data_IF_267959344171
#
_entry.id   IF_267959344171
#
_cell.length_a   1.000
_cell.length_b   1.000
_cell.length_c   1.000
_cell.angle_alpha   90.00
_cell.angle_beta   90.00
_cell.angle_gamma   90.00
#
_symmetry.space_group_name_H-M   'P 1'
#
loop_
_entity.id
_entity.type
_entity.pdbx_description
1 polymer ?
#
# COMPACT_ATOMS: atom_id res chain seq x y z
N UNK A 1 -26.00 6.26 -0.82
CA UNK A 1 -25.23 5.66 0.42
C UNK A 1 -23.86 5.36 0.57
N UNK A 2 -23.40 6.18 0.96
CA UNK A 2 -21.55 6.09 1.32
C UNK A 2 -21.86 4.50 1.53
N UNK A 3 -20.80 3.37 1.08
CA UNK A 3 -20.44 2.56 1.14
C UNK A 3 -19.45 2.68 2.54
N UNK A 4 -19.76 1.43 3.56
CA UNK A 4 -18.86 1.28 5.02
C UNK A 4 -18.14 0.20 4.63
N UNK A 5 -17.09 0.03 5.30
CA UNK A 5 -16.67 -1.54 5.59
C UNK A 5 -17.34 -2.85 6.40
N UNK A 6 -18.07 -2.17 7.17
CA UNK A 6 -18.92 -3.51 8.02
C UNK A 6 -20.25 -3.72 6.59
N UNK A 7 -20.30 -2.94 5.30
CA UNK A 7 -21.45 -2.98 4.37
C UNK A 7 -21.06 -4.06 2.97
N UNK A 8 -19.24 -4.85 3.54
CA UNK A 8 -19.20 -5.46 1.82
C UNK A 8 -19.56 -6.48 2.66
N UNK A 9 -20.09 -7.17 1.47
CA UNK A 9 -20.12 -8.60 1.22
C UNK A 9 -18.58 -9.23 0.87
N UNK A 10 -18.05 -10.63 0.35
CA UNK A 10 -17.40 -11.17 0.45
C UNK A 10 -16.75 -11.16 -0.71
N UNK A 11 -17.38 -10.73 -1.90
CA UNK A 11 -17.06 -10.29 -3.17
C UNK A 11 -16.80 -9.02 -3.19
N UNK A 12 -16.85 -7.73 -2.69
CA UNK A 12 -16.78 -6.71 -2.58
C UNK A 12 -15.77 -6.47 -1.75
N UNK A 13 -15.60 -7.46 -0.80
CA UNK A 13 -14.00 -7.50 -0.01
C UNK A 13 -12.91 -7.67 -0.66
N UNK A 14 -12.72 -8.96 -1.44
CA UNK A 14 -11.52 -9.22 -2.39
C UNK A 14 -11.56 -8.35 -3.33
N UNK A 15 -12.98 -7.58 -3.82
CA UNK A 15 -12.35 -6.45 -4.49
C UNK A 15 -11.61 -4.89 -4.44
N UNK A 16 -11.83 -4.91 -3.46
CA UNK A 16 -11.06 -3.96 -2.71
C UNK A 16 -9.92 -4.14 -2.19
N UNK A 17 -9.78 -5.27 -2.12
CA UNK A 17 -7.95 -5.82 -1.88
C UNK A 17 -7.56 -5.79 -2.71
N UNK A 18 -7.95 -6.26 -3.57
CA UNK A 18 -7.32 -6.26 -5.06
C UNK A 18 -7.07 -4.77 -5.26
N UNK A 19 -7.71 -3.52 -4.92
CA UNK A 19 -7.59 -2.37 -5.67
C UNK A 19 -6.44 -2.01 -4.76
N UNK A 20 -6.76 -1.97 -3.13
CA UNK A 20 -5.18 -1.82 -2.44
C UNK A 20 -3.95 -2.11 -2.82
N UNK A 21 -3.78 -3.58 -2.99
CA UNK A 21 -2.67 -3.92 -3.80
C UNK A 21 -1.94 -2.98 -4.99
N UNK A 22 -3.32 -3.32 -5.93
CA UNK A 22 -2.35 -2.46 -7.39
C UNK A 22 -2.43 -1.14 -7.47
N UNK A 23 -3.25 -0.37 -6.36
CA UNK A 23 -2.29 0.78 -5.81
C UNK A 23 -1.65 1.10 -4.97
N UNK A 24 -1.27 0.28 -4.30
CA UNK A 24 0.14 0.38 -3.54
C UNK A 24 1.59 0.17 -4.26
N UNK A 25 1.32 -1.02 -5.17
CA UNK A 25 2.37 -1.64 -6.46
C UNK A 25 2.62 -0.29 -7.46
N UNK A 26 1.36 0.76 -7.39
CA UNK A 26 1.60 1.72 -8.53
C UNK A 26 2.15 3.13 -7.99
N UNK A 27 2.15 3.03 -6.53
CA UNK A 27 2.86 4.31 -5.89
C UNK A 27 3.97 3.62 -5.54
N UNK A 28 4.22 2.29 -5.34
CA UNK A 28 6.44 2.13 -5.00
C UNK A 28 7.12 2.32 -6.25
N UNK A 29 6.39 1.60 -7.86
CA UNK A 29 6.50 1.83 -8.79
C UNK A 29 7.42 3.42 -8.93
N UNK A 30 6.20 4.15 -9.04
CA UNK A 30 6.16 5.51 -8.97
C UNK A 30 7.65 6.17 -8.07
N UNK A 31 7.21 6.33 -7.06
CA UNK A 31 8.36 6.50 -5.77
C UNK A 31 9.54 5.76 -6.49
N UNK A 32 9.54 4.43 -6.90
CA UNK A 32 11.29 3.93 -7.49
C UNK A 32 11.72 4.36 -8.35
N UNK A 33 10.85 5.24 -9.49
CA UNK A 33 11.30 5.58 -11.07
C UNK A 33 11.64 7.19 -10.65
N UNK A 34 11.00 7.85 -9.58
CA UNK A 34 11.17 9.39 -9.22
C UNK A 34 12.77 9.56 -8.63
N UNK A 35 13.08 8.03 -8.02
CA UNK A 35 14.06 8.28 -6.85
C UNK A 35 15.31 7.48 -7.92
N UNK A 36 15.00 6.91 -8.98
CA UNK A 36 15.88 6.40 -10.04
C UNK A 36 16.38 7.64 -10.90
N UNK A 37 15.66 8.86 -10.98
CA UNK A 37 15.92 10.21 -11.59
C UNK A 37 17.53 10.47 -11.14
N UNK A 38 17.18 10.50 -9.83
CA UNK A 38 18.77 11.43 -8.68
C UNK A 38 19.67 10.96 -9.28
N UNK A 39 19.61 10.18 -9.22
CA UNK A 39 21.31 8.80 -9.66
C UNK A 39 22.22 9.04 -8.61
N UNK A 40 22.39 9.73 -7.24
CA UNK A 40 22.98 9.14 -5.96
C UNK A 40 22.65 8.02 -5.37
N UNK A 41 23.28 7.53 -5.01
CA UNK A 41 23.82 6.56 -4.10
C UNK A 41 22.68 6.15 -3.15
N UNK A 42 22.48 6.96 -2.38
CA UNK A 42 20.98 6.92 -1.54
C UNK A 42 19.71 6.88 -2.21
N UNK A 43 19.74 7.49 -3.21
CA UNK A 43 18.29 7.66 -4.11
C UNK A 43 17.95 6.32 -4.53
N UNK A 44 19.48 5.15 -5.19
CA UNK A 44 19.34 4.51 -5.64
C UNK A 44 18.77 3.57 -4.61
N UNK A 45 20.09 3.49 -3.86
CA UNK A 45 19.38 2.45 -2.28
C UNK A 45 17.59 2.40 -1.90
N UNK A 46 16.90 3.86 -2.02
CA UNK A 46 15.43 3.57 -1.58
C UNK A 46 14.73 3.57 -2.92
N UNK A 47 15.13 3.78 -4.09
CA UNK A 47 14.73 3.44 -5.48
C UNK A 47 14.37 1.88 -5.31
N UNK A 48 15.19 0.87 -5.24
CA UNK A 48 15.69 -0.07 -5.10
C UNK A 48 14.45 -0.82 -4.03
N UNK A 49 14.57 -0.40 -2.99
CA UNK A 49 13.56 -0.75 -1.94
C UNK A 49 12.00 -0.77 -2.58
N UNK A 50 11.41 0.74 -3.31
CA UNK A 50 10.34 0.86 -3.81
C UNK A 50 10.15 -0.68 -4.88
N UNK A 51 10.95 -0.33 -5.62
CA UNK A 51 11.17 -1.88 -6.56
C UNK A 51 10.68 -3.08 -5.80
N UNK A 52 11.33 -3.44 -5.24
CA UNK A 52 11.02 -4.57 -4.19
C UNK A 52 9.42 -4.65 -3.73
N UNK A 53 8.93 -4.02 -3.00
CA UNK A 53 7.90 -3.29 -2.32
C UNK A 53 6.62 -3.80 -3.78
N UNK A 54 6.65 -2.94 -4.85
CA UNK A 54 5.91 -3.04 -5.76
C UNK A 54 5.71 -4.59 -6.39
N UNK A 55 6.54 -5.11 -6.85
CA UNK A 55 7.24 -6.73 -7.21
C UNK A 55 5.73 -7.11 -6.03
N UNK A 56 6.22 -7.05 -5.03
CA UNK A 56 5.50 -7.87 -3.84
C UNK A 56 3.91 -7.30 -3.80
N UNK A 57 3.57 -6.18 -4.24
CA UNK A 57 2.17 -5.64 -4.10
C UNK A 57 1.64 -6.67 -5.11
N UNK A 58 2.03 -6.50 -6.00
CA UNK A 58 1.79 -7.36 -7.75
C UNK A 58 1.81 -8.90 -7.35
N UNK A 59 2.55 -9.53 -6.26
CA UNK A 59 2.10 -10.58 -5.88
C UNK A 59 0.98 -10.68 -5.21
N UNK A 60 1.02 -9.89 -4.42
CA UNK A 60 -0.65 -9.94 -3.26
C UNK A 60 -1.02 -10.03 -4.31
N UNK A 61 -1.73 -8.66 -5.09
CA UNK A 61 -2.89 -8.77 -6.36
C UNK A 61 -3.01 -9.93 -7.07
N UNK A 62 -2.46 -10.71 -7.29
CA UNK A 62 -1.69 -11.64 -8.12
C UNK A 62 -3.02 -12.51 -7.34
N UNK A 63 -2.75 -12.97 -6.14
CA UNK A 63 -2.78 -14.43 -5.35
C UNK A 63 -4.20 -13.68 -5.01
N UNK A 64 -5.09 -12.54 -4.89
CA UNK A 64 -6.11 -12.19 -4.12
C UNK A 64 -6.90 -11.94 -5.81
N UNK A 65 -6.79 -11.74 -7.18
CA UNK A 65 -7.29 -11.68 -8.26
C UNK A 65 -7.87 -13.84 -8.79
N UNK A 66 -6.54 -14.01 -8.28
CA UNK A 66 -6.73 -15.63 -8.41
C UNK A 66 -8.13 -16.28 -7.32
N UNK A 67 -8.13 -15.72 -6.33
CA UNK A 67 -8.94 -16.19 -5.01
C UNK A 67 -10.58 -15.46 -6.03
N UNK A 68 -10.27 -14.49 -6.31
CA UNK A 68 -11.81 -13.72 -7.03
C UNK A 68 -12.04 -14.70 -8.14
N UNK A 69 -11.52 -14.66 -9.13
CA UNK A 69 -11.49 -15.78 -10.34
C UNK A 69 -12.61 -17.02 -9.86
N UNK A 70 -11.55 -17.87 -8.72
CA UNK A 70 -11.92 -18.86 -8.46
C UNK A 70 -13.64 -19.16 -7.82
N UNK A 71 -13.99 -18.10 -7.22
CA UNK A 71 -15.25 -17.92 -6.58
C UNK A 71 -16.62 -17.24 -6.83
N UNK A 72 -15.92 -16.06 -7.98
CA UNK A 72 -16.76 -15.39 -8.97
C UNK A 72 -16.80 -15.30 -10.61
N UNK A 73 -15.95 -16.02 -10.94
CA UNK A 73 -15.01 -16.20 -12.19
C UNK A 73 -14.94 -14.51 -12.77
N UNK A 74 -15.72 -14.15 -14.21
CA UNK A 74 -15.62 -13.08 -14.56
C UNK A 74 -16.75 -12.34 -13.91
N UNK A 75 -17.65 -12.57 -13.04
CA UNK A 75 -18.77 -11.57 -12.26
C UNK A 75 -18.01 -10.48 -12.19
N UNK A 76 -18.59 -8.98 -12.42
CA UNK A 76 -18.63 -7.83 -12.21
C UNK A 76 -18.46 -7.72 -10.88
N UNK A 77 -17.90 -6.34 -9.41
CA UNK A 77 -18.23 -5.94 -9.05
C UNK A 77 -19.07 -4.76 -8.87
N UNK A 78 -20.26 -4.86 -7.71
CA UNK A 78 -20.95 -3.41 -8.32
C UNK A 78 -20.49 -2.03 -7.47
N UNK A 79 -19.04 -2.50 -7.09
CA UNK A 79 -18.62 -1.29 -6.00
C UNK A 79 -17.93 -0.36 -7.49
N UNK A 80 -17.98 1.11 -7.28
CA UNK A 80 -17.24 1.90 -8.37
C UNK A 80 -16.19 2.12 -7.94
N UNK A 81 -15.38 2.72 -8.51
CA UNK A 81 -14.09 3.24 -8.45
C UNK A 81 -14.11 4.55 -7.25
N UNK A 82 -15.08 5.61 -7.08
CA UNK A 82 -15.32 5.91 -5.96
C UNK A 82 -15.88 5.30 -4.82
N UNK A 83 -16.29 4.56 -4.49
CA UNK A 83 -16.42 3.67 -3.23
C UNK A 83 -15.48 3.08 -3.14
N UNK A 84 -14.43 2.49 -4.07
CA UNK A 84 -13.31 1.99 -3.77
C UNK A 84 -12.31 3.02 -3.19
N UNK A 85 -12.18 4.27 -3.69
CA UNK A 85 -11.55 5.57 -3.07
C UNK A 85 -11.82 6.01 -1.88
N UNK A 86 -13.22 5.80 -1.21
CA UNK A 86 -13.25 6.07 -0.43
C UNK A 86 -13.24 5.16 1.13
N UNK A 87 -13.09 4.02 0.51
CA UNK A 87 -12.32 3.42 1.83
C UNK A 87 -10.78 2.85 2.30
N UNK A 88 -10.45 3.84 1.46
CA UNK A 88 -8.45 3.91 1.49
C UNK A 88 -8.10 4.86 2.11
N UNK A 89 -7.71 5.02 3.23
CA UNK A 89 -7.64 6.28 4.36
C UNK A 89 -5.77 6.76 3.42
N UNK A 90 -5.19 6.54 2.31
CA UNK A 90 -4.33 7.12 1.79
C UNK A 90 -4.29 8.16 0.22
N UNK A 91 -3.84 9.07 0.13
CA UNK A 91 -4.09 10.07 -0.87
C UNK A 91 -4.55 9.79 -2.22
N UNK A 92 -5.06 10.36 -3.06
CA UNK A 92 -4.68 10.42 -4.03
C UNK A 92 -3.74 10.09 -5.03
N UNK A 93 -2.95 9.04 -6.01
CA UNK A 93 -2.39 9.33 -7.06
C UNK A 93 -2.62 10.54 -8.29
N UNK A 94 -3.76 10.69 -8.41
CA UNK A 94 -4.43 11.60 -9.28
C UNK A 94 -4.30 12.55 -9.28
N UNK A 95 -3.85 12.95 -7.76
CA UNK A 95 -4.07 14.94 -7.36
C UNK A 95 -2.84 15.54 -7.00
N UNK A 96 -2.10 14.82 -8.03
CA UNK A 96 -0.28 15.51 -7.82
C UNK A 96 -0.42 15.44 -6.04
N UNK A 97 -0.84 15.69 -5.81
CA UNK A 97 -0.85 16.14 -4.16
C UNK A 97 0.28 15.23 -3.13
N UNK A 98 0.32 14.15 -3.82
CA UNK A 98 1.61 13.41 -2.98
C UNK A 98 3.03 13.48 -3.17
N UNK A 99 3.06 13.90 -4.53
CA UNK A 99 4.09 14.29 -5.42
C UNK A 99 4.65 15.88 -4.78
N UNK A 100 3.59 16.77 -5.23
CA UNK A 100 3.21 17.98 -4.96
C UNK A 100 3.58 18.39 -3.20
N UNK A 101 3.30 17.53 -2.22
CA UNK A 101 2.82 17.48 -0.91
C UNK A 101 4.78 17.12 -0.66
N UNK A 102 5.52 16.39 -1.42
CA UNK A 102 6.88 16.05 -1.30
C UNK A 102 7.73 17.48 -1.38
N UNK A 103 7.60 18.08 -2.60
CA UNK A 103 8.45 19.45 -2.52
C UNK A 103 8.37 20.77 -1.88
N UNK A 104 6.68 20.31 -1.35
CA UNK A 104 6.60 21.81 -0.70
C UNK A 104 6.68 21.59 1.27
N UNK A 105 7.29 20.47 1.42
CA UNK A 105 7.39 19.75 2.93
C UNK A 105 8.75 20.26 3.34
N UNK A 106 9.33 20.48 4.21
CA UNK A 106 10.18 20.37 5.19
C UNK A 106 10.93 19.11 5.59
N UNK A 107 10.13 17.97 5.34
CA UNK A 107 10.84 17.01 5.30
C UNK A 107 11.56 16.38 3.87
N UNK A 108 12.54 15.75 4.25
CA UNK A 108 13.49 14.95 2.52
C UNK A 108 12.10 14.66 1.80
N UNK A 109 12.43 14.90 0.36
CA UNK A 109 11.92 13.56 -0.44
C UNK A 109 11.69 12.09 -0.02
N UNK A 110 12.57 11.64 0.18
CA UNK A 110 12.50 10.46 0.84
C UNK A 110 11.68 9.94 2.21
N UNK A 111 12.31 10.94 3.15
CA UNK A 111 11.45 10.78 4.39
C UNK A 111 9.69 10.78 4.11
N UNK A 112 9.39 11.65 3.22
CA UNK A 112 7.76 11.71 2.81
C UNK A 112 7.49 10.56 1.94
N UNK A 113 8.35 10.00 1.00
CA UNK A 113 8.23 8.80 0.30
C UNK A 113 7.79 7.90 1.32
N UNK A 114 8.54 7.77 2.29
CA UNK A 114 8.83 6.65 3.42
C UNK A 114 7.52 6.60 4.38
N UNK A 115 6.99 8.14 5.04
CA UNK A 115 5.99 8.53 5.46
C UNK A 115 4.54 7.55 4.86
N UNK A 116 4.90 8.12 3.46
CA UNK A 116 3.19 7.56 2.84
C UNK A 116 3.23 6.41 2.45
N UNK A 117 4.45 5.47 2.36
CA UNK A 117 4.29 4.31 2.49
C UNK A 117 3.90 3.40 3.15
N UNK A 118 4.51 4.12 4.53
CA UNK A 118 3.81 3.32 5.92
C UNK A 118 2.68 3.71 6.56
N UNK A 119 1.78 5.01 5.68
CA UNK A 119 0.78 4.60 5.68
C UNK A 119 -0.17 3.96 5.37
N UNK A 120 0.16 3.56 3.65
CA UNK A 120 -0.29 2.47 2.98
C UNK A 120 -0.65 1.32 3.22
N UNK A 121 0.88 0.74 3.51
CA UNK A 121 0.98 0.07 4.50
C UNK A 121 0.33 -0.79 5.80
N UNK A 122 0.13 0.21 7.02
CA UNK A 122 -0.63 0.54 8.02
C UNK A 122 -2.36 0.50 7.49
N UNK A 123 -2.74 0.70 6.25
CA UNK A 123 -3.98 0.81 6.23
C UNK A 123 -4.37 -0.48 6.07
N UNK A 124 -3.50 -1.00 4.57
CA UNK A 124 -3.59 -2.29 4.05
C UNK A 124 -3.58 -3.65 5.31
N UNK A 125 -2.77 -3.39 6.41
CA UNK A 125 -2.67 -4.58 7.46
C UNK A 125 -3.84 -4.15 8.05
N UNK A 126 -4.33 -3.22 8.46
CA UNK A 126 -6.02 -3.10 9.73
C UNK A 126 -6.82 -3.64 8.88
N UNK A 127 -6.78 -3.21 7.35
CA UNK A 127 -8.26 -3.65 6.16
C UNK A 127 -8.09 -5.45 6.59
N UNK A 128 -6.62 -5.71 6.38
CA UNK A 128 -6.67 -7.18 6.20
C UNK A 128 -7.16 -7.74 8.03
N UNK A 129 -6.72 -7.55 9.03
CA UNK A 129 -6.93 -7.46 9.86
C UNK A 129 -8.40 -7.61 10.27
N UNK A 130 -9.19 -6.84 9.91
CA UNK A 130 -10.64 -6.63 10.33
C UNK A 130 -11.32 -7.38 8.86
N UNK A 131 -10.78 -8.03 8.18
CA UNK A 131 -11.54 -9.24 7.00
C UNK A 131 -11.44 -10.23 7.35
N UNK A 132 -10.31 -10.46 8.26
CA UNK A 132 -9.92 -11.82 9.01
C UNK A 132 -10.80 -11.94 10.23
N UNK A 133 -11.03 -10.99 11.06
CA UNK A 133 -11.93 -11.00 11.98
C UNK A 133 -13.33 -11.15 11.63
N UNK A 134 -13.83 -10.70 10.48
CA UNK A 134 -15.28 -10.53 10.26
C UNK A 134 -15.48 -11.65 9.39
N UNK A 135 -15.14 -12.43 8.50
CA UNK A 135 -14.78 -13.48 7.57
C UNK A 135 -15.01 -14.59 7.93
N UNK A 136 -16.80 -15.47 8.02
CA UNK A 136 -16.98 -16.57 8.39
C UNK A 136 -16.76 -17.77 7.88
N UNK A 137 -15.65 -17.63 6.43
CA UNK A 137 -15.20 -18.32 5.15
C UNK A 137 -13.94 -18.73 5.70
N UNK A 138 -13.09 -19.85 6.54
CA UNK A 138 -12.57 -20.34 6.53
C UNK A 138 -10.99 -20.26 5.71
N UNK A 139 -10.95 -19.80 4.24
CA UNK A 139 -10.22 -20.32 3.29
C UNK A 139 -10.02 -18.64 3.40
N UNK A 140 -10.84 -17.52 2.95
CA UNK A 140 -10.39 -16.52 2.95
C UNK A 140 -10.05 -15.98 4.35
N UNK A 141 -10.28 -16.24 5.40
CA UNK A 141 -9.98 -16.06 6.94
C UNK A 141 -8.02 -16.20 7.02
N UNK A 142 -8.02 -17.40 6.40
CA UNK A 142 -6.64 -17.85 6.19
C UNK A 142 -5.67 -16.90 5.40
N UNK A 143 -6.09 -16.47 4.20
CA UNK A 143 -5.78 -15.91 2.88
C UNK A 143 -5.69 -14.04 3.93
N UNK A 144 -6.64 -13.51 4.34
CA UNK A 144 -6.58 -12.30 5.17
C UNK A 144 -5.35 -12.29 6.00
N UNK A 145 -5.37 -12.95 6.71
CA UNK A 145 -4.45 -12.92 7.81
C UNK A 145 -2.85 -13.11 7.40
N UNK A 146 -2.68 -14.15 6.19
CA UNK A 146 -1.65 -14.17 5.93
C UNK A 146 -1.15 -12.53 4.98
N UNK A 147 -2.19 -12.22 4.55
CA UNK A 147 -1.45 -10.72 3.88
C UNK A 147 -1.55 -10.07 5.10
N UNK A 148 -2.00 -10.06 5.95
CA UNK A 148 -2.30 -9.38 7.40
C UNK A 148 -0.61 -8.99 7.94
N UNK A 149 -0.09 -10.10 8.25
CA UNK A 149 1.12 -10.21 9.15
C UNK A 149 2.48 -10.11 7.72
N UNK A 150 2.10 -10.14 6.48
CA UNK A 150 2.93 -9.75 4.99
C UNK A 150 3.10 -7.81 5.07
N UNK A 151 2.05 -7.43 5.45
CA UNK A 151 1.86 -5.88 5.55
C UNK A 151 2.60 -5.42 6.82
N UNK A 152 2.23 -6.39 8.01
CA UNK A 152 3.23 -6.25 9.26
C UNK A 152 4.04 -6.38 8.97
N UNK A 153 5.08 -7.29 8.41
CA UNK A 153 6.44 -6.66 8.16
C UNK A 153 6.73 -5.46 7.29
N UNK A 154 6.37 -5.30 6.28
CA UNK A 154 6.59 -4.09 5.37
C UNK A 154 6.61 -2.81 6.33
N UNK A 155 5.45 -2.56 7.05
CA UNK A 155 5.35 -1.51 8.58
C UNK A 155 6.58 -1.57 9.13
N UNK A 156 7.15 -2.60 9.40
CA UNK A 156 7.88 -2.74 10.49
C UNK A 156 9.17 -2.62 9.61
N UNK A 157 9.84 -2.37 8.34
CA UNK A 157 10.54 -2.53 7.65
C UNK A 157 10.94 -1.05 7.36
N UNK A 158 9.26 -0.63 6.81
CA UNK A 158 9.26 1.21 6.85
C UNK A 158 9.96 1.88 7.69
N UNK A 159 8.94 1.54 9.43
CA UNK A 159 9.33 2.14 10.42
C UNK A 159 11.36 2.18 11.02
N UNK A 160 11.68 0.87 10.55
CA UNK A 160 12.87 1.16 11.21
C UNK A 160 13.89 1.79 9.62
N UNK A 161 13.55 2.06 8.45
CA UNK A 161 14.26 2.93 7.60
C UNK A 161 13.88 4.09 7.78
N UNK A 162 12.95 4.91 8.20
CA UNK A 162 12.61 5.79 8.89
C UNK A 162 13.37 6.67 10.26
N UNK A 163 13.61 5.49 10.90
CA UNK A 163 14.62 5.78 12.19
C UNK A 163 16.07 5.98 12.02
N UNK A 164 16.41 4.85 11.21
CA UNK A 164 17.51 5.30 10.11
C UNK A 164 17.98 6.42 9.55
N UNK A 165 17.04 7.15 8.68
CA UNK A 165 17.03 8.44 8.22
C UNK A 165 17.32 9.71 8.81
N UNK A 166 16.33 9.85 10.05
CA UNK A 166 16.52 10.36 10.88
C UNK A 166 17.96 10.31 11.78
N UNK A 167 18.53 9.22 12.02
CA UNK A 167 19.77 9.75 12.97
C UNK A 167 21.03 9.67 11.76
N UNK A 168 20.82 9.84 10.46
CA UNK A 168 21.81 10.03 9.31
C UNK A 168 22.07 11.60 9.29
N UNK A 169 21.10 12.11 9.76
CA UNK A 169 20.95 13.74 9.57
C UNK A 169 21.77 14.79 10.76
N UNK A 170 22.55 14.16 11.84
CA UNK A 170 22.92 14.71 12.55
C UNK A 170 24.28 15.05 12.28
N UNK A 171 25.01 14.43 11.63
CA UNK A 171 26.50 14.30 11.28
C UNK A 171 26.88 15.45 10.11
N UNK A 172 26.47 15.92 9.53
CA UNK A 172 26.76 17.43 8.68
C UNK A 172 27.07 18.73 9.55
N UNK A 173 26.98 19.22 10.48
CA UNK A 173 26.73 20.04 10.83
C UNK A 173 28.04 20.22 11.76
N UNK A 174 29.21 20.48 11.56
CA UNK A 174 30.81 20.90 12.22
C UNK A 174 31.62 21.23 11.16
#
# INVERSE_FOLDING_TARGET
MKRTFASLNPQEALHVAIFIEERNAGIYHRFAEMFTEFRDTESLEIASVFWDMAVEEKRHSGILQEKYRERYGNASCALTEEDLQDMIEVPRLDDGDVFEAIETSQMSARERALQVALTAEQGAQNFYSRLAEQTKDGPLRRLYNELSIMEDGHVGYLQNTLVSSAAGGDKDVN
#
